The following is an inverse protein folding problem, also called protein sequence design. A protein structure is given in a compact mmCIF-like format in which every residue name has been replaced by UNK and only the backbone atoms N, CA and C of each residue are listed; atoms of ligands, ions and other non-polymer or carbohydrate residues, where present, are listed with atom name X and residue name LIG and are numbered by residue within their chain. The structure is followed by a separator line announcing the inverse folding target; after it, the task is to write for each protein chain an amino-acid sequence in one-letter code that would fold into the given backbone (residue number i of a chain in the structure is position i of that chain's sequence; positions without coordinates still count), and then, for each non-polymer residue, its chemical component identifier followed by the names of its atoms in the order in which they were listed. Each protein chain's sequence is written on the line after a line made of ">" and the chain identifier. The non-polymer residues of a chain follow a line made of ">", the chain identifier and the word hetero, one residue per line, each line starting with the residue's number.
data_IF_735744835848
#
_entry.id   IF_735744835848
#
_cell.length_a   1.000
_cell.length_b   1.000
_cell.length_c   1.000
_cell.angle_alpha   90.00
_cell.angle_beta   90.00
_cell.angle_gamma   90.00
#
_symmetry.space_group_name_H-M   'P 1'
#
loop_
_entity.id
_entity.type
_entity.pdbx_description
1 polymer ?
#
# COMPACT_ATOMS: atom_id res chain seq x y z
N UNK A 1 0.99 10.70 8.44
CA UNK A 1 1.36 10.40 7.58
C UNK A 1 1.20 8.47 7.08
N UNK A 2 1.03 8.28 5.47
CA UNK A 2 0.52 7.43 4.97
C UNK A 2 1.33 6.01 5.52
N UNK A 3 1.00 4.96 5.66
CA UNK A 3 1.77 3.81 5.67
C UNK A 3 1.95 3.88 7.26
N UNK A 4 1.95 4.41 7.95
CA UNK A 4 3.03 4.33 9.31
C UNK A 4 3.17 2.71 10.23
N UNK A 5 1.24 2.21 9.86
CA UNK A 5 1.32 0.92 10.84
C UNK A 5 2.37 -0.24 10.15
N UNK A 6 2.48 -0.08 8.37
CA UNK A 6 3.31 -0.78 8.07
C UNK A 6 5.16 -0.94 8.13
N UNK A 7 5.27 0.47 8.15
CA UNK A 7 6.78 0.71 8.85
C UNK A 7 6.71 0.01 9.73
N UNK A 8 5.67 0.50 10.82
CA UNK A 8 5.90 -0.44 12.70
C UNK A 8 5.99 -1.79 12.02
N UNK A 9 4.95 -2.24 11.52
CA UNK A 9 4.89 -3.72 11.37
C UNK A 9 6.61 -4.29 10.93
N UNK A 10 6.86 -3.77 9.75
CA UNK A 10 8.16 -4.36 9.02
C UNK A 10 9.39 -4.05 10.75
N UNK A 11 9.24 -3.07 10.63
CA UNK A 11 10.25 -2.67 12.20
C UNK A 11 10.13 -4.26 12.97
N UNK A 12 8.74 -4.26 13.61
CA UNK A 12 8.75 -5.18 14.29
C UNK A 12 9.09 -6.72 14.22
N UNK A 13 9.26 -6.98 12.76
CA UNK A 13 9.49 -8.11 12.14
C UNK A 13 11.26 -8.45 11.81
N UNK A 14 11.75 -7.09 11.79
CA UNK A 14 13.27 -7.33 11.56
C UNK A 14 13.64 -7.88 12.92
N UNK A 15 12.69 -6.82 13.89
CA UNK A 15 13.69 -6.89 15.25
C UNK A 15 13.26 -8.62 15.64
N UNK A 16 12.21 -8.91 15.55
CA UNK A 16 11.58 -11.09 15.94
C UNK A 16 13.42 -11.40 14.96
N UNK A 17 13.08 -11.39 13.72
CA UNK A 17 13.97 -12.12 12.91
C UNK A 17 15.28 -11.91 13.82
N UNK A 18 16.25 -10.58 13.82
CA UNK A 18 17.33 -10.35 14.74
C UNK A 18 16.86 -10.91 16.13
N UNK A 19 16.02 -11.07 17.14
CA UNK A 19 16.34 -12.18 18.43
C UNK A 19 15.67 -13.50 18.11
N UNK A 20 15.80 -13.69 16.24
CA UNK A 20 15.56 -15.47 16.22
C UNK A 20 14.51 -16.03 16.73
N UNK A 21 13.20 -15.10 16.84
CA UNK A 21 11.96 -15.27 17.89
C UNK A 21 11.33 -15.81 16.50
N UNK A 22 10.49 -16.85 16.72
CA UNK A 22 9.63 -17.52 15.37
C UNK A 22 8.11 -17.19 15.04
N UNK A 23 7.88 -15.91 16.61
CA UNK A 23 5.87 -16.14 16.73
C UNK A 23 6.28 -14.91 16.70
N UNK A 24 5.23 -14.23 15.92
CA UNK A 24 4.71 -12.62 16.37
C UNK A 24 3.67 -12.78 16.48
N UNK A 25 3.22 -11.99 17.76
CA UNK A 25 1.77 -11.89 18.30
C UNK A 25 1.75 -10.09 17.81
N UNK A 26 0.37 -10.15 17.68
CA UNK A 26 -0.70 -9.03 17.67
C UNK A 26 -1.89 -8.41 17.85
N UNK A 27 -2.13 -7.51 18.57
CA UNK A 27 -3.61 -7.18 18.53
C UNK A 27 -4.30 -7.12 17.75
N UNK A 28 -6.13 -7.73 17.98
CA UNK A 28 -6.94 -7.39 16.49
C UNK A 28 -6.80 -5.92 15.57
N UNK A 29 -6.40 -5.19 16.78
CA UNK A 29 -7.27 -3.76 16.57
C UNK A 29 -5.00 -3.17 15.74
N UNK A 30 -4.32 -3.54 16.34
CA UNK A 30 -3.03 -3.69 14.85
C UNK A 30 -3.10 -4.01 13.94
N UNK A 31 -3.89 -5.49 14.21
CA UNK A 31 -4.15 -5.89 12.73
C UNK A 31 -4.69 -5.35 11.74
N UNK A 32 -6.61 -4.82 11.88
CA UNK A 32 -7.00 -3.20 11.20
C UNK A 32 -6.65 -2.41 10.73
N UNK A 33 -5.60 -1.89 11.78
CA UNK A 33 -4.99 -0.87 11.25
C UNK A 33 -3.68 -0.78 10.08
N UNK A 34 -3.01 -1.77 10.61
CA UNK A 34 -2.40 -2.19 9.48
C UNK A 34 -2.97 -2.86 7.93
N UNK A 35 -3.67 -3.49 8.27
CA UNK A 35 -4.85 -3.46 7.01
C UNK A 35 -5.34 -2.39 6.14
N UNK A 36 -6.13 -1.57 6.79
CA UNK A 36 -6.62 -0.16 6.37
C UNK A 36 -4.97 0.87 5.71
N UNK A 37 -3.84 0.67 6.42
CA UNK A 37 -2.82 1.19 5.78
C UNK A 37 -2.28 -0.08 4.36
N UNK A 38 -2.50 -0.94 3.93
CA UNK A 38 -2.17 -1.73 3.01
C UNK A 38 -3.39 -1.15 1.99
N UNK A 39 -4.35 -1.46 2.54
CA UNK A 39 -5.82 -1.24 1.45
C UNK A 39 -5.69 0.35 1.06
N UNK A 40 -5.24 1.21 1.53
CA UNK A 40 -5.17 2.44 0.96
C UNK A 40 -3.81 2.40 -0.04
N UNK A 41 -2.84 1.77 0.50
CA UNK A 41 -1.60 2.14 -0.49
C UNK A 41 -2.04 1.32 -1.89
N UNK A 42 -3.09 0.48 -1.80
CA UNK A 42 -3.47 -0.35 -3.39
C UNK A 42 -4.23 0.11 -4.02
N UNK A 43 -4.89 1.15 -2.91
CA UNK A 43 -6.02 2.14 -3.84
C UNK A 43 -5.12 3.22 -4.46
N UNK A 44 -3.99 3.60 -3.97
CA UNK A 44 -3.17 4.94 -4.38
C UNK A 44 -2.50 4.20 -5.51
N UNK A 45 -2.24 3.64 -5.64
CA UNK A 45 -1.31 2.01 -6.69
C UNK A 45 -2.33 1.88 -7.68
N UNK A 46 -3.68 1.61 -7.70
CA UNK A 46 -4.17 1.54 -8.83
C UNK A 46 -5.08 2.98 -9.50
N UNK A 47 -5.43 3.78 -8.58
CA UNK A 47 -5.20 5.08 -8.89
C UNK A 47 -4.31 5.59 -9.81
N UNK A 48 -3.00 5.52 -9.75
CA UNK A 48 -1.80 6.21 -10.13
C UNK A 48 -1.89 5.15 -11.29
N UNK A 49 -1.99 3.95 -11.50
CA UNK A 49 -1.95 3.06 -12.37
C UNK A 49 -3.24 3.63 -13.40
N UNK A 50 -4.43 3.36 -13.27
CA UNK A 50 -5.32 4.21 -13.98
C UNK A 50 -4.95 5.38 -14.93
N UNK A 51 -4.51 6.33 -14.12
CA UNK A 51 -4.11 7.92 -14.66
C UNK A 51 -3.26 7.37 -16.17
N UNK A 52 -2.29 6.83 -15.74
CA UNK A 52 -1.22 6.69 -16.69
C UNK A 52 -1.95 6.17 -17.96
N UNK A 53 -3.26 5.39 -17.98
CA UNK A 53 -3.83 5.00 -18.81
C UNK A 53 -4.50 5.72 -19.62
N UNK A 54 -4.78 6.63 -19.33
CA UNK A 54 -5.52 7.84 -19.70
C UNK A 54 -5.48 9.18 -20.87
N UNK A 55 -4.01 9.22 -20.72
CA UNK A 55 -3.22 10.53 -21.47
C UNK A 55 -2.83 9.61 -23.22
N UNK A 56 -3.63 9.04 -23.81
CA UNK A 56 -3.08 8.86 -25.35
C UNK A 56 -4.60 8.67 -26.32
N UNK A 57 -5.47 9.43 -25.79
CA UNK A 57 -6.52 9.64 -26.70
C UNK A 57 -6.45 10.87 -27.64
N UNK A 58 -5.20 11.72 -28.71
CA UNK A 58 -5.57 12.08 -29.18
C UNK A 58 -6.86 12.15 -30.09
N UNK A 59 -7.56 13.12 -29.87
CA UNK A 59 -8.69 13.19 -30.70
C UNK A 59 -8.49 14.12 -31.78
N UNK A 60 -7.85 13.38 -32.97
CA UNK A 60 -8.04 14.07 -34.08
C UNK A 60 -8.92 14.16 -35.02
N UNK A 61 -9.41 15.21 -34.42
CA UNK A 61 -10.98 16.27 -34.84
C UNK A 61 -10.90 16.38 -36.51
N UNK A 62 -11.16 15.14 -37.75
CA UNK A 62 -11.32 15.60 -38.84
C UNK A 62 -12.60 16.58 -39.31
N UNK A 63 -12.90 17.75 -39.53
CA UNK A 63 -13.52 18.55 -39.59
C UNK A 63 -14.61 17.69 -41.26
N UNK A 64 -15.91 17.63 -41.05
CA UNK A 64 -16.69 18.18 -42.13
C UNK A 64 -17.42 18.92 -42.48
#
# INVERSE_FOLDING_TARGET
>A
MKGQHIRRFIQRINDLQAANAREMTMTLHEARQLHADITNLLLDRQETARADTVDSIEMKGTPF
#
